data_IF_214042863821
#
_entry.id   IF_214042863821
#
_cell.length_a   1.000
_cell.length_b   1.000
_cell.length_c   1.000
_cell.angle_alpha   90.00
_cell.angle_beta   90.00
_cell.angle_gamma   90.00
#
_symmetry.space_group_name_H-M   'P 1'
#
loop_
_entity.id
_entity.type
_entity.pdbx_description
1 polymer ?
#
# COMPACT_ATOMS: atom_id res chain seq x y z
N UNK A 1 29.01 4.76 -9.62
CA UNK A 1 27.60 5.43 -8.79
C UNK A 1 26.54 5.22 -9.50
N UNK A 2 25.35 3.94 -9.41
CA UNK A 2 24.24 4.23 -10.12
C UNK A 2 23.65 5.09 -10.07
N UNK A 3 23.53 5.73 -10.97
CA UNK A 3 22.06 6.85 -10.60
C UNK A 3 20.74 6.24 -10.77
N UNK A 4 20.15 6.16 -9.84
CA UNK A 4 18.49 5.61 -10.21
C UNK A 4 17.47 6.44 -10.83
N UNK A 5 17.32 6.43 -11.91
CA UNK A 5 16.54 6.97 -12.73
C UNK A 5 15.60 7.04 -12.66
N UNK A 6 14.45 8.04 -11.90
CA UNK A 6 13.51 7.50 -11.06
C UNK A 6 12.65 8.30 -12.51
N UNK A 7 11.85 7.27 -13.13
CA UNK A 7 10.82 7.46 -14.29
C UNK A 7 9.32 7.01 -13.84
N UNK A 8 8.69 7.47 -14.46
CA UNK A 8 6.82 7.34 -14.37
C UNK A 8 6.54 5.54 -14.38
N UNK A 9 7.61 5.05 -15.49
CA UNK A 9 7.44 3.75 -15.49
C UNK A 9 7.56 3.01 -14.34
N UNK A 10 8.95 3.45 -14.04
CA UNK A 10 9.79 2.89 -12.39
C UNK A 10 8.95 2.25 -11.47
N UNK A 11 7.76 4.34 -11.26
CA UNK A 11 7.05 4.15 -10.10
C UNK A 11 5.84 3.28 -10.25
N UNK A 12 5.20 2.93 -11.70
CA UNK A 12 3.94 2.73 -11.98
C UNK A 12 4.33 0.78 -11.50
N UNK A 13 5.66 0.46 -11.78
CA UNK A 13 6.09 -0.99 -11.82
C UNK A 13 5.97 -0.56 -10.44
N UNK A 14 6.25 -0.21 -9.16
CA UNK A 14 7.02 -0.11 -8.00
C UNK A 14 5.28 -0.11 -7.26
N UNK A 15 4.35 0.60 -7.77
CA UNK A 15 3.13 0.51 -7.14
C UNK A 15 2.54 -0.67 -7.32
N UNK A 16 2.74 -1.35 -8.86
CA UNK A 16 2.37 -2.77 -9.09
C UNK A 16 2.78 -4.11 -7.95
N UNK A 17 4.02 -3.75 -8.01
CA UNK A 17 4.41 -5.13 -6.96
C UNK A 17 3.87 -4.61 -5.36
N UNK A 18 3.50 -3.39 -4.97
CA UNK A 18 2.74 -3.07 -3.82
C UNK A 18 1.47 -3.53 -3.60
N UNK A 19 1.29 -3.52 -4.71
CA UNK A 19 -0.69 -3.93 -5.17
C UNK A 19 -0.82 -5.82 -4.95
N UNK A 20 0.50 -6.08 -5.09
CA UNK A 20 0.62 -7.39 -5.74
C UNK A 20 0.89 -8.30 -4.47
N UNK A 21 1.99 -7.46 -3.49
CA UNK A 21 2.38 -7.56 -1.93
C UNK A 21 1.53 -7.78 -1.74
N UNK A 22 0.34 -6.57 -1.15
CA UNK A 22 -0.78 -6.56 -0.91
C UNK A 22 -1.66 -7.94 -0.69
N UNK A 23 -1.90 -8.23 -1.91
CA UNK A 23 -2.92 -8.97 -2.09
C UNK A 23 -2.29 -10.47 -2.45
N UNK A 24 -1.01 -11.05 -2.11
CA UNK A 24 -0.40 -11.82 -1.70
C UNK A 24 -0.25 -12.19 -0.49
N UNK A 25 0.00 -11.49 0.26
CA UNK A 25 0.27 -10.77 2.09
C UNK A 25 -1.14 -10.80 2.72
N UNK A 26 -2.71 -10.78 1.98
CA UNK A 26 -3.60 -10.77 2.75
C UNK A 26 -4.16 -12.22 2.25
N UNK A 27 -3.64 -13.07 1.42
CA UNK A 27 -4.30 -14.21 1.50
C UNK A 27 -3.38 -15.77 1.50
N UNK A 28 -2.29 -15.12 2.07
CA UNK A 28 -1.42 -16.14 2.66
C UNK A 28 -1.81 -16.55 4.26
N UNK A 29 -1.88 -18.03 4.14
CA UNK A 29 -2.52 -18.65 5.31
C UNK A 29 -1.76 -17.91 6.80
N UNK A 30 -2.85 -17.97 7.90
CA UNK A 30 -2.08 -17.68 8.93
C UNK A 30 -1.27 -18.52 9.73
N UNK A 31 -0.97 -19.81 8.92
CA UNK A 31 0.13 -20.46 10.16
C UNK A 31 1.28 -20.63 8.83
N UNK A 32 1.28 -20.01 7.96
CA UNK A 32 2.07 -19.84 6.77
C UNK A 32 3.35 -19.31 7.23
N UNK A 33 4.65 -19.55 7.23
CA UNK A 33 6.30 -19.02 7.54
C UNK A 33 5.85 -17.61 7.09
N UNK A 34 5.95 -17.19 6.54
CA UNK A 34 5.91 -15.39 6.30
C UNK A 34 5.26 -15.05 7.09
N UNK A 35 3.78 -15.08 7.57
CA UNK A 35 3.08 -14.47 8.31
C UNK A 35 3.55 -14.74 9.76
N UNK A 36 3.82 -16.18 10.26
CA UNK A 36 4.01 -16.59 11.63
C UNK A 36 5.39 -15.44 11.63
N UNK A 37 6.24 -14.86 10.82
CA UNK A 37 7.49 -14.66 11.08
C UNK A 37 6.94 -12.93 11.13
N UNK A 38 6.01 -12.12 10.05
CA UNK A 38 5.54 -11.16 10.76
C UNK A 38 5.04 -10.66 12.06
N UNK A 39 4.27 -12.20 12.58
CA UNK A 39 3.71 -11.75 13.78
C UNK A 39 4.93 -11.89 15.15
N UNK A 40 6.26 -11.80 14.74
CA UNK A 40 7.11 -11.96 15.52
C UNK A 40 7.46 -11.01 15.90
N UNK A 41 7.09 -9.84 14.99
CA UNK A 41 7.72 -8.01 14.92
C UNK A 41 6.95 -7.53 15.85
N UNK A 42 7.74 -6.67 16.80
CA UNK A 42 7.57 -5.79 17.92
C UNK A 42 6.14 -4.71 17.66
N UNK A 43 5.76 -4.92 16.50
CA UNK A 43 4.51 -4.03 15.91
C UNK A 43 3.72 -4.90 15.27
N UNK A 44 2.16 -4.10 15.83
CA UNK A 44 1.30 -5.08 15.55
C UNK A 44 0.77 -5.07 13.58
N UNK A 45 -0.05 -5.92 13.61
CA UNK A 45 -0.48 -5.88 12.41
C UNK A 45 -1.07 -5.10 11.94
N UNK A 46 -2.07 -4.05 12.36
CA UNK A 46 -2.37 -2.93 12.48
C UNK A 46 -1.46 -1.79 11.83
N UNK A 47 -0.41 -1.92 11.89
CA UNK A 47 0.96 -0.92 12.15
C UNK A 47 1.25 -1.35 9.96
N UNK A 48 1.15 -2.62 9.85
CA UNK A 48 1.61 -3.40 8.24
C UNK A 48 0.74 -2.90 7.73
N UNK A 49 -0.66 -2.72 8.02
CA UNK A 49 -1.72 -2.66 7.05
C UNK A 49 -1.59 -1.44 7.20
N UNK A 50 -1.31 -0.34 7.90
CA UNK A 50 -1.27 0.59 7.52
C UNK A 50 0.09 1.40 6.69
N UNK A 51 1.52 1.02 6.80
CA UNK A 51 2.59 1.07 6.08
C UNK A 51 2.45 1.05 4.83
N UNK A 52 1.86 -0.39 4.62
CA UNK A 52 1.71 -0.91 3.36
C UNK A 52 0.37 0.02 2.37
N UNK A 53 -1.05 0.38 2.85
CA UNK A 53 -1.66 1.13 2.08
C UNK A 53 -1.23 2.20 2.20
N UNK A 54 -0.45 2.86 2.91
CA UNK A 54 0.41 4.14 2.89
C UNK A 54 1.12 4.05 1.81
N UNK A 55 1.74 3.10 1.63
CA UNK A 55 2.52 2.77 0.36
C UNK A 55 2.08 3.10 -1.10
N UNK A 56 0.77 2.44 -1.02
CA UNK A 56 -0.03 2.36 -1.95
C UNK A 56 -0.43 4.06 -2.60
N UNK A 57 -1.04 4.46 -1.84
CA UNK A 57 -1.31 6.22 -1.82
C UNK A 57 -0.17 6.79 -2.28
N UNK A 58 0.98 6.60 -1.70
CA UNK A 58 2.07 7.78 -1.53
C UNK A 58 2.88 7.94 -3.11
N UNK A 59 2.65 6.36 -3.52
CA UNK A 59 3.58 6.40 -5.08
C UNK A 59 2.79 7.47 -6.23
N UNK A 60 1.46 7.44 -6.16
CA UNK A 60 0.67 7.29 -7.02
C UNK A 60 0.67 9.16 -6.85
N UNK A 61 0.56 10.00 -5.45
CA UNK A 61 0.43 10.71 -5.22
C UNK A 61 1.67 11.70 -5.62
N UNK A 62 3.10 11.15 -5.99
CA UNK A 62 4.22 11.86 -6.75
C UNK A 62 4.02 12.13 -7.59
N UNK A 63 3.31 11.26 -8.64
CA UNK A 63 3.62 11.48 -10.13
C UNK A 63 2.10 11.74 -10.63
N UNK A 64 1.51 10.82 -10.37
CA UNK A 64 0.24 11.02 -11.11
C UNK A 64 -1.10 12.51 -10.88
N UNK A 65 -1.96 12.49 -11.87
CA UNK A 65 -2.76 13.42 -12.05
C UNK A 65 -3.86 12.98 -10.44
N UNK A 66 -4.10 14.27 -10.13
CA UNK A 66 -4.98 14.70 -9.17
C UNK A 66 -6.37 13.98 -9.15
N UNK A 67 -6.76 13.80 -10.18
CA UNK A 67 -8.05 12.86 -9.90
C UNK A 67 -7.72 11.09 -10.50
N UNK A 68 -6.74 10.78 -10.86
CA UNK A 68 -5.89 9.55 -10.76
C UNK A 68 -5.71 8.97 -9.53
N UNK A 69 -4.73 9.98 -8.88
CA UNK A 69 -4.29 9.93 -7.26
C UNK A 69 -5.62 9.73 -6.82
N UNK A 70 -7.18 10.29 -6.25
CA UNK A 70 -8.06 9.64 -5.66
C UNK A 70 -8.57 8.41 -5.75
N UNK A 71 -8.89 8.12 -7.24
CA UNK A 71 -9.65 7.04 -7.68
C UNK A 71 -8.34 5.73 -7.04
N UNK A 72 -7.06 6.00 -7.15
CA UNK A 72 -6.13 5.06 -6.50
C UNK A 72 -6.52 4.71 -4.77
N UNK A 73 -6.54 6.00 -4.56
CA UNK A 73 -6.74 5.84 -3.18
C UNK A 73 -8.16 5.33 -2.20
N UNK A 74 -9.12 5.47 -3.22
CA UNK A 74 -10.55 4.81 -3.16
C UNK A 74 -10.31 3.47 -3.31
N UNK A 75 -9.58 3.15 -4.58
CA UNK A 75 -9.34 1.87 -5.12
C UNK A 75 -8.75 0.75 -4.05
N UNK A 76 -7.91 1.26 -2.80
CA UNK A 76 -6.71 1.07 -2.39
C UNK A 76 -7.58 0.93 -0.89
N UNK A 77 -8.56 1.37 -0.41
CA UNK A 77 -9.27 1.57 0.57
C UNK A 77 -10.48 0.11 0.24
N UNK A 78 -10.93 0.33 -0.73
CA UNK A 78 -11.75 -1.01 -1.71
C UNK A 78 -11.26 -2.18 -1.32
N UNK A 79 -10.09 -2.52 -2.12
CA UNK A 79 -9.13 -3.29 -1.99
C UNK A 79 -8.69 -3.84 -0.67
N UNK A 80 -8.38 -2.92 0.63
CA UNK A 80 -8.91 -3.54 1.69
C UNK A 80 -9.89 -4.27 2.38
N UNK A 81 -10.87 -3.65 1.95
CA UNK A 81 -12.56 -4.04 2.75
C UNK A 81 -12.54 -5.57 1.81
N UNK A 82 -12.43 -5.43 0.73
CA UNK A 82 -12.74 -6.97 -0.29
C UNK A 82 -11.68 -7.82 0.22
N UNK A 83 -10.11 -7.66 0.37
CA UNK A 83 -9.49 -8.39 1.30
C UNK A 83 -9.80 -9.22 2.13
N UNK A 84 -10.48 -8.46 3.38
CA UNK A 84 -10.70 -8.80 4.81
C UNK A 84 -11.92 -9.73 4.29
N UNK A 85 -12.77 -9.75 3.58
CA UNK A 85 -14.21 -10.87 3.35
C UNK A 85 -13.03 -11.78 2.66
N UNK A 86 -12.41 -12.04 2.27
CA UNK A 86 -11.66 -12.75 1.07
C UNK A 86 -10.46 -14.13 2.02
N UNK A 87 -10.21 -12.87 3.05
CA UNK A 87 -9.36 -13.57 4.50
C UNK A 87 -9.91 -14.64 4.89
N UNK A 88 -11.79 -14.73 5.36
CA UNK A 88 -12.22 -15.57 6.13
C UNK A 88 -11.86 -16.64 5.21
N UNK A 89 -11.80 -17.08 3.39
CA UNK A 89 -11.83 -18.62 2.87
C UNK A 89 -10.40 -18.74 3.10
N UNK A 90 -9.35 -17.86 3.47
CA UNK A 90 -8.00 -18.66 3.13
C UNK A 90 -7.45 -18.64 5.50
N UNK A 91 -8.65 -19.05 6.27
CA UNK A 91 -8.37 -19.07 7.94
C UNK A 91 -7.45 -18.07 8.67
N UNK A 92 -8.19 -16.55 7.95
CA UNK A 92 -7.73 -15.18 8.94
C UNK A 92 -8.59 -15.08 9.28
N UNK A 93 -8.47 -14.01 10.34
CA UNK A 93 -9.59 -13.40 11.28
C UNK A 93 -10.32 -12.34 10.32
N UNK A 94 -11.68 -11.72 9.96
CA UNK A 94 -11.91 -10.64 9.93
C UNK A 94 -12.02 -9.63 10.84
N UNK A 95 -11.38 -8.87 10.56
CA UNK A 95 -10.86 -7.46 11.31
C UNK A 95 -11.54 -6.24 10.80
N UNK A 96 -12.48 -5.10 11.40
CA UNK A 96 -12.98 -3.58 11.18
C UNK A 96 -11.61 -3.34 11.13
N UNK A 97 -10.89 -3.31 12.56
CA UNK A 97 -9.77 -2.67 12.33
C UNK A 97 -8.87 -2.78 11.85
N UNK A 98 -8.62 -3.62 10.45
CA UNK A 98 -7.04 -3.49 9.60
C UNK A 98 -8.42 -3.12 8.86
N UNK A 99 -9.96 -2.65 8.22
CA UNK A 99 -9.94 -1.92 7.14
C UNK A 99 -9.68 -0.19 7.96
N UNK A 100 -9.83 -0.41 8.97
CA UNK A 100 -9.41 1.22 9.61
C UNK A 100 -8.18 1.53 9.56
N UNK A 101 -7.53 0.51 9.43
CA UNK A 101 -5.86 1.15 9.51
C UNK A 101 -5.60 0.99 7.96
N UNK A 102 -6.15 0.53 7.36
CA UNK A 102 -6.01 0.94 5.77
C UNK A 102 -6.33 2.00 5.16
N UNK A 103 -7.37 2.35 5.81
CA UNK A 103 -8.04 3.72 5.35
C UNK A 103 -6.82 4.69 6.37
N UNK A 104 -6.57 4.69 7.09
CA UNK A 104 -5.59 5.49 8.00
C UNK A 104 -4.13 5.32 7.07
N UNK A 105 -3.62 4.13 6.80
CA UNK A 105 -2.55 4.11 5.92
C UNK A 105 -2.70 5.05 4.60
N UNK A 106 -3.65 4.76 3.99
CA UNK A 106 -4.15 5.57 2.40
C UNK A 106 -3.88 7.29 2.92
N UNK A 107 -4.63 7.43 3.96
CA UNK A 107 -4.73 8.78 4.14
C UNK A 107 -3.35 9.39 4.89
N UNK A 108 -2.37 8.94 5.26
CA UNK A 108 -0.88 9.22 5.75
C UNK A 108 -0.08 9.28 4.57
N UNK A 109 -0.36 8.29 3.43
CA UNK A 109 0.62 8.13 2.47
C UNK A 109 0.13 9.68 1.52
N UNK A 110 -1.12 9.96 1.46
CA UNK A 110 -1.47 10.98 1.29
C UNK A 110 -1.09 12.33 1.34
N UNK A 111 -1.50 12.22 2.43
CA UNK A 111 -0.80 13.35 3.21
C UNK A 111 0.70 13.78 3.54
N UNK A 112 1.36 12.84 2.83
CA UNK A 112 3.03 12.59 3.25
C UNK A 112 3.37 12.78 1.43
N UNK A 113 2.78 12.30 0.65
CA UNK A 113 2.97 12.44 -1.24
C UNK A 113 2.52 13.66 -1.56
N UNK A 114 1.30 14.01 -1.34
CA UNK A 114 0.95 15.34 -1.99
C UNK A 114 1.58 16.57 -1.60
N UNK A 115 2.11 17.04 -0.35
CA UNK A 115 3.05 18.39 -0.37
C UNK A 115 4.56 17.53 -1.13
N UNK A 116 5.29 16.40 -0.88
CA UNK A 116 6.55 16.16 -1.65
C UNK A 116 6.22 16.27 -3.33
N UNK A 117 5.17 15.91 -4.16
CA UNK A 117 4.68 16.24 -4.90
C UNK A 117 5.97 17.55 -6.27
N UNK A 118 5.72 18.38 -5.78
CA UNK A 118 6.63 19.56 -6.64
C UNK A 118 8.53 19.33 -6.61
N UNK A 119 8.52 18.22 -5.33
CA UNK A 119 9.97 18.04 -5.08
C UNK A 119 9.64 16.64 -6.03
N UNK A 120 9.19 15.80 -6.09
CA UNK A 120 9.20 14.44 -6.67
C UNK A 120 9.49 14.72 -8.31
N UNK A 121 8.68 15.93 -9.27
CA UNK A 121 8.18 15.66 -10.39
C UNK A 121 9.70 16.78 -11.22
N UNK A 122 10.47 17.52 -10.37
CA UNK A 122 11.51 17.81 -10.82
C UNK A 122 12.57 16.51 -10.71
N UNK A 123 12.57 15.43 -10.12
CA UNK A 123 13.34 13.94 -9.97
C UNK A 123 12.98 13.49 -11.46
N UNK A 124 11.82 13.17 -11.80
CA UNK A 124 11.35 12.56 -12.38
C UNK A 124 11.23 12.73 -13.66
N UNK A 125 12.37 11.83 -14.47
CA UNK A 125 11.99 11.81 -16.19
C UNK A 125 10.78 11.56 -16.46
N UNK A 126 10.31 12.23 -17.95
CA UNK A 126 9.08 12.16 -18.37
C UNK A 126 9.09 10.95 -19.62
#
# INVERSE_FOLDING_TARGET
MFRVILTKKVLRAAWLLAIVAVIVGSLLPADSAPIRTLDLLPFSDKFDHMGMYAVLAFLPALHEDSKVVWRMAIGAVGLGIALEFVQLYVGRDFEIGDMIADAVGTLVGLAVGLPLRKHARKMILR
#
